data_IF_410545396027
#
_entry.id   IF_410545396027
#
_cell.length_a   1.000
_cell.length_b   1.000
_cell.length_c   1.000
_cell.angle_alpha   90.00
_cell.angle_beta   90.00
_cell.angle_gamma   90.00
#
_symmetry.space_group_name_H-M   'P 1'
#
loop_
_entity.id
_entity.type
_entity.pdbx_description
1 polymer ?
#
# COMPACT_ATOMS: atom_id res chain seq x y z
N UNK A 1 2.21 -10.14 14.03
CA UNK A 1 2.89 -9.81 12.60
C UNK A 1 1.93 -10.45 11.52
N UNK A 2 1.13 -9.74 10.29
CA UNK A 2 0.52 -10.45 9.38
C UNK A 2 0.93 -11.58 8.25
N UNK A 3 1.22 -12.23 9.11
CA UNK A 3 1.56 -13.91 8.36
C UNK A 3 0.72 -14.23 7.56
N UNK A 4 0.70 -14.80 6.61
CA UNK A 4 0.20 -15.70 5.79
C UNK A 4 -0.92 -16.64 6.18
N UNK A 5 -0.06 -17.71 7.24
CA UNK A 5 -0.89 -18.35 8.53
C UNK A 5 -0.49 -18.68 9.91
N UNK A 6 -1.55 -18.38 10.28
CA UNK A 6 -0.96 -17.91 11.71
C UNK A 6 -0.26 -19.03 12.72
N UNK A 7 0.80 -19.02 13.13
CA UNK A 7 1.63 -20.19 13.82
C UNK A 7 1.68 -21.63 14.10
N UNK A 8 0.22 -21.36 14.80
CA UNK A 8 -0.61 -22.74 14.91
C UNK A 8 -1.06 -23.58 14.07
N UNK A 9 -1.27 -23.13 13.25
CA UNK A 9 -1.81 -23.55 11.42
C UNK A 9 -0.22 -23.86 10.76
N UNK A 10 0.43 -23.21 11.27
CA UNK A 10 2.18 -23.98 10.63
C UNK A 10 2.24 -24.96 10.92
N UNK A 11 2.15 -25.35 12.54
CA UNK A 11 3.02 -25.96 13.05
C UNK A 11 1.80 -27.22 13.19
N UNK A 12 0.34 -27.12 12.90
CA UNK A 12 -0.73 -27.94 12.29
C UNK A 12 -0.33 -28.55 11.28
N UNK A 13 -0.36 -27.66 10.41
CA UNK A 13 0.19 -28.30 8.86
C UNK A 13 1.49 -28.90 8.69
N UNK A 14 2.34 -28.32 9.09
CA UNK A 14 3.54 -28.75 9.38
C UNK A 14 3.46 -30.69 9.60
N UNK A 15 3.06 -30.86 11.22
CA UNK A 15 3.10 -32.34 11.85
C UNK A 15 2.01 -33.00 11.21
N UNK A 16 1.05 -32.65 10.67
CA UNK A 16 0.19 -33.07 9.23
C UNK A 16 0.65 -34.05 8.27
N UNK A 17 1.81 -33.14 7.31
CA UNK A 17 2.28 -32.99 6.07
C UNK A 17 3.22 -34.30 6.66
N UNK A 18 4.31 -34.33 7.60
CA UNK A 18 5.23 -34.67 7.91
C UNK A 18 4.48 -35.37 9.18
N UNK A 19 3.84 -36.39 9.06
CA UNK A 19 3.41 -37.65 10.44
C UNK A 19 4.54 -38.43 11.54
N UNK A 20 4.68 -38.09 12.62
CA UNK A 20 5.84 -37.76 13.39
C UNK A 20 5.58 -39.41 13.48
N UNK A 21 4.81 -40.50 13.59
CA UNK A 21 4.46 -41.77 13.74
C UNK A 21 5.17 -42.94 13.19
N UNK A 22 5.44 -42.43 11.74
CA UNK A 22 6.34 -42.85 10.22
C UNK A 22 7.87 -42.22 10.78
N UNK A 23 7.83 -41.11 11.43
CA UNK A 23 9.28 -40.94 11.53
C UNK A 23 10.35 -41.83 12.91
N UNK A 24 9.02 -41.56 13.86
CA UNK A 24 10.06 -42.60 15.17
C UNK A 24 10.24 -44.03 14.75
N UNK A 25 9.46 -44.89 13.60
CA UNK A 25 9.99 -45.98 12.71
C UNK A 25 11.06 -46.25 11.79
N UNK A 26 11.82 -44.54 11.37
CA UNK A 26 13.14 -44.62 10.75
C UNK A 26 14.22 -44.96 10.68
N UNK A 27 14.72 -45.55 10.13
CA UNK A 27 16.30 -45.66 10.65
C UNK A 27 17.53 -43.84 11.04
N UNK A 28 18.31 -44.18 11.55
CA UNK A 28 18.90 -43.21 11.67
C UNK A 28 19.26 -42.60 10.84
N UNK A 29 19.74 -42.46 9.62
CA UNK A 29 19.45 -41.92 8.20
C UNK A 29 18.66 -40.90 7.53
N UNK A 30 17.52 -41.98 8.09
CA UNK A 30 16.12 -41.26 7.45
C UNK A 30 15.68 -40.56 8.22
N UNK A 31 16.30 -40.84 9.39
CA UNK A 31 15.55 -39.57 10.62
C UNK A 31 16.52 -38.24 10.57
N UNK A 32 17.79 -38.21 9.72
CA UNK A 32 18.76 -36.97 9.59
C UNK A 32 17.86 -36.24 8.46
N UNK A 33 17.38 -37.23 7.24
CA UNK A 33 17.19 -36.79 6.22
C UNK A 33 15.58 -35.83 6.64
N UNK A 34 15.18 -36.55 7.78
CA UNK A 34 13.55 -36.06 7.42
C UNK A 34 13.86 -34.71 8.09
N UNK A 35 15.07 -34.74 9.41
CA UNK A 35 15.18 -33.16 9.81
C UNK A 35 15.32 -32.37 8.97
N UNK A 36 16.35 -32.60 8.30
CA UNK A 36 16.64 -31.67 6.80
C UNK A 36 15.88 -30.70 6.32
N UNK A 37 14.90 -32.15 5.09
CA UNK A 37 13.79 -31.59 4.83
C UNK A 37 12.44 -31.02 5.53
N UNK A 38 12.43 -30.69 6.80
CA UNK A 38 12.12 -30.41 8.14
C UNK A 38 12.18 -29.20 7.96
N UNK A 39 13.57 -29.04 8.25
CA UNK A 39 14.30 -27.09 8.33
C UNK A 39 13.67 -26.93 6.62
N UNK A 40 14.19 -27.29 5.76
CA UNK A 40 14.01 -26.44 4.33
C UNK A 40 12.70 -26.01 4.19
N UNK A 41 11.53 -27.18 4.40
CA UNK A 41 10.32 -26.35 4.83
C UNK A 41 9.57 -25.46 5.24
N UNK A 42 10.45 -25.15 6.82
CA UNK A 42 10.25 -24.25 7.69
C UNK A 42 10.57 -22.93 6.91
N UNK A 43 12.13 -22.77 6.51
CA UNK A 43 12.58 -21.76 5.63
C UNK A 43 11.96 -21.21 4.70
N UNK A 44 11.51 -21.94 3.47
CA UNK A 44 10.75 -21.58 2.81
C UNK A 44 9.39 -21.06 3.15
N UNK A 45 8.94 -21.56 4.29
CA UNK A 45 7.77 -20.81 4.78
C UNK A 45 7.79 -19.52 5.24
N UNK A 46 9.02 -19.30 6.37
CA UNK A 46 9.49 -18.08 6.26
C UNK A 46 9.48 -17.15 5.37
N UNK A 47 10.48 -17.46 4.59
CA UNK A 47 10.38 -16.48 3.23
C UNK A 47 9.18 -16.20 2.50
N UNK A 48 8.66 -17.01 2.46
CA UNK A 48 6.87 -16.20 1.88
C UNK A 48 6.19 -15.11 2.55
N UNK A 49 6.63 -15.51 4.41
CA UNK A 49 5.59 -14.50 5.13
C UNK A 49 6.55 -13.23 4.99
N UNK A 50 8.27 -13.63 4.68
CA UNK A 50 8.68 -12.16 4.49
C UNK A 50 8.12 -11.58 3.75
N UNK A 51 8.35 -12.26 2.38
CA UNK A 51 8.00 -11.89 0.97
C UNK A 51 6.48 -11.31 0.97
N UNK A 52 5.65 -11.28 1.59
CA UNK A 52 4.16 -10.99 1.80
C UNK A 52 3.97 -10.05 2.78
N UNK A 53 4.75 -9.88 3.48
CA UNK A 53 4.96 -8.77 4.85
C UNK A 53 5.81 -7.64 4.03
N UNK A 54 6.85 -7.83 3.31
CA UNK A 54 7.23 -6.75 2.59
C UNK A 54 6.72 -6.29 1.87
N UNK A 55 5.77 -7.17 0.90
CA UNK A 55 5.20 -6.55 -0.24
C UNK A 55 3.75 -5.30 0.61
N UNK A 56 2.94 -5.68 1.28
CA UNK A 56 2.13 -5.17 1.93
C UNK A 56 2.54 -3.93 3.00
N UNK A 57 4.14 -3.89 3.34
CA UNK A 57 4.57 -2.66 3.65
C UNK A 57 4.61 -1.73 2.80
N UNK A 58 5.38 -2.16 1.98
CA UNK A 58 5.83 -1.15 0.75
C UNK A 58 4.24 -0.74 -0.10
N UNK A 59 3.11 -1.30 -0.56
CA UNK A 59 1.99 -1.26 -1.03
C UNK A 59 1.27 -0.20 -0.32
N UNK A 60 1.45 -0.03 1.48
CA UNK A 60 0.72 0.31 2.04
C UNK A 60 1.60 1.71 2.03
N UNK A 61 2.86 2.01 2.06
CA UNK A 61 3.68 2.88 2.09
C UNK A 61 3.59 3.66 0.30
N UNK A 62 3.51 3.41 -0.67
CA UNK A 62 3.16 3.78 -1.94
C UNK A 62 1.66 4.23 -1.85
N UNK A 63 0.93 3.36 -1.51
CA UNK A 63 -0.40 4.29 -1.67
C UNK A 63 -0.48 5.25 -0.67
N UNK A 64 -0.56 5.39 0.31
CA UNK A 64 -0.31 6.21 1.42
C UNK A 64 0.05 7.82 0.72
N UNK A 65 1.70 7.69 0.49
CA UNK A 65 1.99 8.74 -0.43
C UNK A 65 1.86 8.79 -1.85
N UNK A 66 1.09 8.39 -2.82
CA UNK A 66 0.34 8.48 -3.60
C UNK A 66 -0.99 9.21 -3.87
N UNK A 67 -1.81 9.08 -2.57
CA UNK A 67 -2.98 9.57 -1.99
C UNK A 67 -2.79 10.49 -1.27
N UNK A 68 -1.76 10.54 -0.83
CA UNK A 68 -1.21 12.10 -0.09
C UNK A 68 -1.24 13.25 -1.17
N UNK A 69 -0.21 12.64 -2.11
CA UNK A 69 0.15 13.51 -3.18
C UNK A 69 -0.97 14.17 -4.12
N UNK A 70 -1.88 13.40 -4.36
CA UNK A 70 -2.92 13.30 -5.40
C UNK A 70 -3.67 14.31 -4.76
N UNK A 71 -3.96 13.94 -3.39
CA UNK A 71 -5.06 14.64 -2.64
C UNK A 71 -4.73 16.34 -2.14
N UNK A 72 -3.39 16.42 -2.25
CA UNK A 72 -3.04 17.78 -1.63
C UNK A 72 -2.80 18.17 -3.47
N UNK A 73 -2.48 17.95 -4.66
CA UNK A 73 -3.04 18.72 -5.92
C UNK A 73 -4.45 18.78 -6.71
N UNK A 74 -5.26 17.98 -6.06
CA UNK A 74 -6.55 18.22 -5.88
C UNK A 74 -6.99 18.85 -4.70
N UNK A 75 -6.93 18.99 -3.39
CA UNK A 75 -7.28 20.26 -2.73
C UNK A 75 -6.72 21.85 -3.08
N UNK A 76 -5.23 21.64 -3.91
CA UNK A 76 -4.69 23.09 -4.16
C UNK A 76 -5.52 23.35 -5.48
N UNK A 77 -5.56 22.44 -6.30
CA UNK A 77 -6.96 22.86 -7.08
C UNK A 77 -8.48 23.48 -6.88
N UNK A 78 -9.02 22.74 -5.91
CA UNK A 78 -10.14 23.02 -6.13
C UNK A 78 -10.20 24.32 -5.18
N UNK A 79 -9.15 24.57 -4.14
CA UNK A 79 -9.12 25.68 -3.37
C UNK A 79 -8.64 27.04 -4.55
N UNK A 80 -7.78 26.63 -5.15
CA UNK A 80 -8.14 28.08 -6.52
C UNK A 80 -9.22 28.08 -7.12
N UNK A 81 -9.82 27.34 -7.58
CA UNK A 81 -11.15 27.57 -8.30
C UNK A 81 -12.28 28.17 -7.15
N UNK A 82 -12.43 28.08 -6.02
CA UNK A 82 -13.31 28.31 -4.56
C UNK A 82 -12.83 29.60 -5.02
N UNK A 83 -11.40 30.24 -5.17
CA UNK A 83 -11.07 31.51 -4.86
C UNK A 83 -11.77 32.63 -6.06
N UNK A 84 -10.94 31.41 -7.06
CA UNK A 84 -11.63 32.64 -8.38
C UNK A 84 -12.75 32.48 -8.79
N UNK A 85 -13.71 31.62 -8.21
CA UNK A 85 -15.59 31.76 -8.12
C UNK A 85 -16.04 32.97 -7.10
N UNK A 86 -15.46 33.00 -5.99
CA UNK A 86 -15.43 33.83 -4.82
C UNK A 86 -15.48 35.15 -5.74
N UNK A 87 -14.08 35.21 -5.85
CA UNK A 87 -13.57 36.48 -6.40
C UNK A 87 -14.27 37.09 -7.44
N UNK A 88 -14.77 36.16 -8.67
CA UNK A 88 -15.76 36.26 -9.64
C UNK A 88 -17.13 36.78 -8.68
N UNK A 89 -17.69 36.61 -7.84
CA UNK A 89 -19.02 36.76 -7.64
C UNK A 89 -18.82 38.27 -6.85
N UNK A 90 -18.05 38.18 -6.16
CA UNK A 90 -17.47 39.69 -5.53
C UNK A 90 -17.30 40.97 -6.81
N UNK A 91 -17.50 40.72 -8.09
CA UNK A 91 -17.14 41.30 -8.77
C UNK A 91 -15.91 42.27 -9.27
N UNK A 92 -14.76 41.59 -8.80
CA UNK A 92 -13.31 41.75 -8.63
C UNK A 92 -12.74 41.64 -10.22
N UNK A 93 -12.08 42.64 -10.46
CA UNK A 93 -11.79 42.71 -12.38
C UNK A 93 -10.47 41.53 -12.20
N UNK A 94 -10.69 40.85 -13.35
CA UNK A 94 -9.27 39.25 -13.87
C UNK A 94 -8.65 39.47 -13.35
N UNK A 95 -7.53 41.34 -14.02
CA UNK A 95 -6.56 41.17 -13.70
C UNK A 95 -6.09 41.19 -11.94
N UNK A 96 -7.07 41.92 -11.12
CA UNK A 96 -6.87 41.38 -9.82
C UNK A 96 -6.93 40.38 -9.10
N UNK A 97 -7.73 39.50 -9.83
CA UNK A 97 -7.71 37.64 -9.42
C UNK A 97 -6.48 36.96 -10.26
N UNK A 98 -5.90 37.23 -11.05
CA UNK A 98 -5.08 36.83 -11.56
C UNK A 98 -3.84 37.25 -10.70
N UNK A 99 -3.00 38.23 -10.43
CA UNK A 99 -2.32 38.91 -9.35
C UNK A 99 -2.23 37.78 -8.04
N UNK A 100 -4.01 37.75 -7.73
CA UNK A 100 -4.45 36.95 -5.90
C UNK A 100 -3.78 35.64 -6.06
N UNK A 101 -4.59 35.21 -7.25
CA UNK A 101 -4.67 33.47 -7.31
C UNK A 101 -3.24 33.30 -8.17
N UNK A 102 -2.15 33.74 -8.78
CA UNK A 102 -1.36 33.39 -9.53
C UNK A 102 -1.57 32.56 -11.20
N UNK A 103 -2.93 32.85 -11.20
CA UNK A 103 -3.53 31.87 -12.37
C UNK A 103 -3.65 33.19 -13.53
N UNK A 104 -3.03 32.21 -14.60
CA UNK A 104 -3.38 33.27 -15.86
C UNK A 104 -4.74 33.77 -16.27
N UNK A 105 -5.09 34.88 -17.06
CA UNK A 105 -6.44 35.57 -17.50
C UNK A 105 -7.16 34.70 -18.09
N UNK A 106 -6.24 33.66 -19.05
CA UNK A 106 -7.34 32.22 -19.65
C UNK A 106 -7.50 31.30 -18.97
N UNK A 107 -6.83 31.29 -17.95
CA UNK A 107 -7.27 30.07 -16.77
C UNK A 107 -8.73 30.53 -15.80
N UNK A 108 -8.81 32.14 -15.55
CA UNK A 108 -10.11 32.45 -14.81
C UNK A 108 -10.89 32.73 -15.87
N UNK A 109 -10.88 33.10 -17.52
CA UNK A 109 -12.26 33.33 -18.08
C UNK A 109 -12.61 31.93 -18.62
N UNK A 110 -11.41 31.22 -18.60
CA UNK A 110 -11.98 29.18 -18.52
C UNK A 110 -13.13 29.02 -17.37
N UNK A 111 -12.62 29.65 -15.93
CA UNK A 111 -13.51 29.01 -14.79
C UNK A 111 -14.43 30.09 -14.86
N UNK A 112 -14.74 31.24 -15.27
CA UNK A 112 -15.90 31.96 -15.99
C UNK A 112 -16.64 31.39 -16.92
N UNK A 113 -16.59 30.64 -18.01
CA UNK A 113 -17.24 30.19 -18.30
C UNK A 113 -18.04 28.46 -18.31
N UNK A 114 -17.29 28.60 -17.17
CA UNK A 114 -17.80 27.12 -16.59
C UNK A 114 -18.45 27.14 -15.77
N UNK A 115 -18.59 28.33 -14.83
CA UNK A 115 -19.88 28.75 -13.82
C UNK A 115 -21.09 28.75 -14.09
#
# INVERSE_FOLDING_TARGET
>A
MDTILPQEEKEYIFKKVFEITEYTALDKEDQLRYEEDLKIFRDYLNTLDTAVAKGRKEGKEEGLKEGKEEGLKEGVKKKALETVQKALKLGLPVEQISLLTGLTIEEIEKVKREL
#
